data_IF_076091649449
#
_entry.id   IF_076091649449
#
_cell.length_a   1.000
_cell.length_b   1.000
_cell.length_c   1.000
_cell.angle_alpha   90.00
_cell.angle_beta   90.00
_cell.angle_gamma   90.00
#
_symmetry.space_group_name_H-M   'P 1'
#
loop_
_entity.id
_entity.type
_entity.pdbx_description
1 polymer ?
#
# COMPACT_ATOMS: atom_id res chain seq x y z
N UNK A 1 52.52 -22.05 15.37
CA UNK A 1 50.71 -22.55 14.97
C UNK A 1 50.26 -21.59 16.23
N UNK A 2 49.01 -20.89 16.28
CA UNK A 2 48.60 -19.85 16.84
C UNK A 2 47.34 -20.96 17.76
N UNK A 3 46.88 -21.88 18.47
CA UNK A 3 46.37 -22.56 19.20
C UNK A 3 45.14 -21.42 19.15
N UNK A 4 44.11 -21.73 18.65
CA UNK A 4 42.47 -20.62 18.97
C UNK A 4 42.36 -21.50 20.27
N UNK A 5 41.81 -19.86 21.34
CA UNK A 5 41.20 -20.70 22.35
C UNK A 5 39.71 -21.46 22.41
N UNK A 6 39.46 -22.36 23.21
CA UNK A 6 38.43 -23.20 22.63
C UNK A 6 36.95 -22.12 23.46
N UNK A 7 37.15 -21.46 24.13
CA UNK A 7 36.30 -20.77 24.16
C UNK A 7 35.40 -19.81 23.51
N UNK A 8 36.32 -19.79 22.34
CA UNK A 8 35.83 -18.75 21.13
C UNK A 8 35.09 -19.16 20.51
N UNK A 9 35.35 -20.78 19.83
CA UNK A 9 34.50 -21.77 19.51
C UNK A 9 33.35 -22.45 19.85
N UNK A 10 33.34 -21.61 21.33
CA UNK A 10 32.07 -22.02 21.94
C UNK A 10 30.82 -21.19 21.80
N UNK A 11 31.39 -19.66 22.25
CA UNK A 11 30.41 -18.47 21.13
C UNK A 11 30.13 -18.46 20.31
N UNK A 12 31.03 -19.29 19.12
CA UNK A 12 30.32 -19.03 17.98
C UNK A 12 29.16 -20.03 17.23
N UNK A 13 29.31 -21.13 18.28
CA UNK A 13 28.44 -22.41 18.11
C UNK A 13 27.14 -22.31 18.60
N UNK A 14 26.84 -21.15 20.13
CA UNK A 14 26.18 -20.69 20.40
C UNK A 14 25.20 -19.39 19.71
N UNK A 15 25.45 -19.01 19.32
CA UNK A 15 24.94 -17.70 18.60
C UNK A 15 24.28 -18.34 17.17
N UNK A 16 25.06 -19.76 16.77
CA UNK A 16 24.42 -20.10 15.44
C UNK A 16 23.33 -21.05 15.46
N UNK A 17 22.49 -20.93 17.02
CA UNK A 17 21.68 -22.20 17.11
C UNK A 17 19.90 -21.19 17.52
N UNK A 18 20.76 -20.32 18.03
CA UNK A 18 19.72 -18.92 18.20
C UNK A 18 19.59 -18.16 17.00
N UNK A 19 19.60 -18.55 15.49
CA UNK A 19 18.59 -17.37 14.66
C UNK A 19 17.23 -17.18 15.15
N UNK A 20 17.20 -16.12 15.92
CA UNK A 20 15.18 -15.68 15.74
C UNK A 20 15.53 -15.33 14.52
N UNK A 21 14.09 -16.28 13.47
CA UNK A 21 13.71 -15.53 12.31
C UNK A 21 13.38 -14.39 12.32
N UNK A 22 14.48 -13.46 11.53
CA UNK A 22 13.81 -12.30 11.29
C UNK A 22 12.15 -12.06 10.93
N UNK A 23 11.77 -11.64 12.57
CA UNK A 23 10.18 -11.35 12.36
C UNK A 23 9.95 -10.78 11.43
N UNK A 24 10.78 -9.79 10.12
CA UNK A 24 10.36 -8.54 9.69
C UNK A 24 9.71 -9.24 8.45
N UNK A 25 8.33 -8.36 8.14
CA UNK A 25 7.58 -8.48 6.86
C UNK A 25 6.07 -9.11 7.55
N UNK A 26 5.89 -9.64 8.61
CA UNK A 26 4.79 -10.38 9.37
C UNK A 26 3.72 -9.29 8.96
N UNK A 27 3.78 -8.06 8.64
CA UNK A 27 3.12 -7.06 8.28
C UNK A 27 2.34 -7.69 6.52
N UNK A 28 3.14 -8.38 6.01
CA UNK A 28 2.63 -8.63 4.67
C UNK A 28 1.74 -10.09 4.22
N UNK A 29 2.41 -10.76 5.37
CA UNK A 29 1.89 -12.08 5.35
C UNK A 29 0.43 -12.75 5.19
N UNK A 30 -0.55 -11.94 5.31
CA UNK A 30 -1.58 -12.07 5.24
C UNK A 30 -2.59 -12.05 3.85
N UNK A 31 -3.03 -12.83 3.16
CA UNK A 31 -3.38 -12.09 2.03
C UNK A 31 -4.70 -12.38 1.65
N UNK A 32 -5.83 -11.33 1.74
CA UNK A 32 -6.93 -11.54 1.37
C UNK A 32 -7.48 -11.29 0.39
N UNK A 33 -8.54 -11.99 -0.85
CA UNK A 33 -8.43 -11.60 -1.79
C UNK A 33 -9.53 -12.56 -2.48
N UNK A 34 -10.22 -11.87 -3.91
CA UNK A 34 -11.54 -12.64 -4.63
C UNK A 34 -12.73 -12.84 -3.41
N UNK A 35 -13.18 -14.16 -3.82
CA UNK A 35 -14.21 -14.36 -2.99
C UNK A 35 -14.01 -15.40 -1.86
N UNK A 36 -14.15 -14.81 -1.10
CA UNK A 36 -13.70 -15.50 0.51
C UNK A 36 -12.82 -16.48 0.26
N UNK A 37 -11.56 -15.89 -0.19
CA UNK A 37 -10.35 -16.37 -0.07
C UNK A 37 -9.41 -15.56 0.37
N UNK A 38 -8.19 -16.59 1.01
CA UNK A 38 -7.27 -15.97 1.99
C UNK A 38 -6.23 -16.53 2.05
N UNK A 39 -4.88 -15.88 1.90
CA UNK A 39 -3.39 -17.13 2.08
C UNK A 39 -3.09 -16.32 3.33
N UNK A 40 -2.41 -17.34 4.47
CA UNK A 40 -1.31 -16.81 5.17
C UNK A 40 0.17 -17.38 5.29
N UNK A 41 1.34 -16.27 5.26
CA UNK A 41 2.70 -17.26 5.30
C UNK A 41 3.27 -17.29 6.85
N UNK A 42 2.21 -17.09 7.86
CA UNK A 42 2.51 -17.17 9.51
C UNK A 42 3.57 -18.01 9.56
N UNK A 43 3.04 -19.34 8.94
CA UNK A 43 3.43 -20.96 9.49
C UNK A 43 5.07 -21.07 8.58
N UNK A 44 5.42 -19.81 7.93
CA UNK A 44 6.54 -20.55 7.47
C UNK A 44 5.88 -20.97 5.57
N UNK A 45 5.06 -21.60 5.70
CA UNK A 45 4.39 -22.29 4.80
C UNK A 45 2.81 -21.34 4.30
N UNK A 46 2.89 -21.48 2.98
CA UNK A 46 1.57 -21.24 2.49
C UNK A 46 0.21 -22.30 3.30
N UNK A 47 -0.32 -21.29 3.84
CA UNK A 47 -1.68 -22.15 4.31
C UNK A 47 -3.00 -21.14 4.35
N UNK A 48 -4.29 -22.11 3.91
CA UNK A 48 -5.11 -21.06 3.66
C UNK A 48 -5.79 -20.13 4.98
N UNK A 49 -6.48 -19.28 5.01
CA UNK A 49 -6.44 -18.43 5.86
C UNK A 49 -8.33 -18.72 6.20
N UNK A 50 -8.74 -19.40 7.75
CA UNK A 50 -10.05 -19.62 7.81
C UNK A 50 -11.19 -19.16 6.83
N UNK A 51 -11.84 -19.83 6.98
CA UNK A 51 -13.21 -19.23 6.04
C UNK A 51 -13.78 -18.27 7.07
N UNK A 52 -14.81 -16.99 6.43
CA UNK A 52 -14.94 -15.91 6.68
C UNK A 52 -14.67 -14.81 6.39
N UNK A 53 -13.67 -14.67 5.21
CA UNK A 53 -13.31 -13.76 4.28
C UNK A 53 -14.08 -13.16 3.81
N UNK A 54 -14.67 -11.71 3.44
CA UNK A 54 -15.75 -10.99 2.98
C UNK A 54 -15.64 -11.78 1.29
N UNK A 55 -16.40 -11.08 0.82
CA UNK A 55 -16.70 -11.85 -0.60
C UNK A 55 -16.03 -9.88 -1.59
N UNK A 56 -14.74 -9.92 -1.79
CA UNK A 56 -14.06 -8.88 -2.64
C UNK A 56 -13.70 -9.00 -4.01
N UNK A 57 -13.86 -8.08 -4.73
CA UNK A 57 -14.02 -7.65 -5.70
C UNK A 57 -12.74 -7.71 -6.57
N UNK A 58 -11.96 -6.79 -6.63
CA UNK A 58 -11.02 -6.34 -7.50
C UNK A 58 -10.21 -5.14 -6.94
N UNK A 59 -8.97 -5.48 -7.08
CA UNK A 59 -7.74 -4.76 -6.55
C UNK A 59 -8.04 -4.32 -5.13
N UNK A 60 -7.36 -5.13 -4.42
CA UNK A 60 -7.69 -5.09 -2.73
C UNK A 60 -6.10 -5.19 -2.23
N UNK A 61 -6.56 -4.69 -1.06
CA UNK A 61 -4.91 -4.27 -0.06
C UNK A 61 -5.09 -4.92 1.28
N UNK A 62 -5.02 -5.96 1.96
CA UNK A 62 -4.58 -6.37 3.46
C UNK A 62 -3.56 -6.01 4.16
N UNK A 63 -4.13 -5.33 5.04
CA UNK A 63 -2.88 -4.39 6.10
C UNK A 63 -3.06 -5.39 7.48
N UNK A 64 -1.63 -5.99 7.50
CA UNK A 64 -1.43 -6.59 8.97
C UNK A 64 -0.50 -5.96 9.86
N UNK A 65 -0.45 -5.96 11.16
CA UNK A 65 0.80 -5.58 12.33
C UNK A 65 1.71 -6.38 12.45
N UNK A 66 2.80 -5.93 12.62
CA UNK A 66 4.16 -6.28 12.90
C UNK A 66 3.83 -7.82 13.40
N UNK A 67 2.54 -8.32 14.45
CA UNK A 67 2.51 -9.55 15.15
C UNK A 67 2.05 -10.64 13.89
N UNK A 68 1.61 -10.00 12.67
CA UNK A 68 0.39 -10.53 11.67
C UNK A 68 -0.64 -10.62 12.19
N UNK A 69 -0.92 -9.66 12.62
CA UNK A 69 -2.85 -9.73 13.02
C UNK A 69 -3.52 -8.82 12.01
N UNK A 70 -4.16 -9.02 11.33
CA UNK A 70 -5.11 -8.57 10.29
C UNK A 70 -5.57 -7.13 11.30
N UNK A 71 -5.26 -5.75 10.35
CA UNK A 71 -5.66 -4.68 10.84
C UNK A 71 -6.93 -4.25 10.21
N UNK A 72 -6.89 -4.17 8.82
CA UNK A 72 -8.18 -3.86 7.91
C UNK A 72 -7.89 -4.62 6.61
N UNK A 73 -9.30 -4.43 5.63
CA UNK A 73 -8.91 -4.52 4.12
C UNK A 73 -9.40 -3.88 3.61
N UNK A 74 -8.95 -2.79 2.32
CA UNK A 74 -9.40 -1.86 1.76
C UNK A 74 -9.38 -2.41 0.28
N UNK A 75 -10.71 -2.84 -0.91
CA UNK A 75 -10.90 -2.51 -2.04
C UNK A 75 -11.33 -1.06 -2.73
N UNK A 76 -11.64 -0.58 -3.53
CA UNK A 76 -11.93 0.29 -4.25
C UNK A 76 -12.88 1.01 -4.04
N UNK A 77 -14.18 0.84 -3.10
CA UNK A 77 -15.10 1.11 -2.86
C UNK A 77 -15.40 1.39 -1.12
N UNK A 78 -14.64 0.54 -0.95
CA UNK A 78 -14.79 0.35 0.89
C UNK A 78 -13.60 -0.36 1.55
N UNK A 79 -13.57 -0.01 2.89
CA UNK A 79 -12.55 -0.11 3.73
C UNK A 79 -13.26 -0.96 5.28
N UNK A 80 -13.06 -2.67 5.37
CA UNK A 80 -13.50 -3.21 5.79
C UNK A 80 -12.91 -3.28 7.25
N UNK A 81 -12.61 -3.40 8.65
CA UNK A 81 -12.29 -3.53 9.79
C UNK A 81 -11.34 -4.82 9.94
N UNK A 82 -10.92 -5.35 11.15
CA UNK A 82 -10.45 -6.76 10.74
C UNK A 82 -11.37 -7.95 11.19
N UNK A 83 -12.67 -7.78 11.88
CA UNK A 83 -13.34 -8.68 11.84
C UNK A 83 -14.41 -8.55 10.21
N UNK A 84 -14.28 -7.81 9.25
CA UNK A 84 -15.06 -7.71 8.12
C UNK A 84 -16.31 -7.14 7.89
N UNK A 85 -16.05 -6.20 8.83
CA UNK A 85 -17.35 -5.10 9.10
C UNK A 85 -17.11 -3.58 8.40
N UNK A 86 -18.12 -2.92 7.71
CA UNK A 86 -17.92 -1.41 7.26
C UNK A 86 -16.92 -1.04 7.94
N UNK A 87 -15.82 -0.20 8.35
CA UNK A 87 -14.99 0.50 9.23
C UNK A 87 -16.08 1.75 9.10
N UNK A 88 -15.88 2.38 10.83
CA UNK A 88 -16.37 3.56 10.59
C UNK A 88 -15.28 4.88 9.73
N UNK A 89 -16.57 5.36 8.49
CA UNK A 89 -15.98 6.31 7.15
C UNK A 89 -15.59 5.59 6.68
N UNK A 90 -15.56 4.30 6.29
CA UNK A 90 -14.64 3.38 5.51
C UNK A 90 -15.59 3.04 4.25
N UNK A 91 -16.70 3.72 3.59
CA UNK A 91 -17.60 3.60 2.86
C UNK A 91 -17.06 4.95 1.81
N UNK A 92 -15.71 4.79 0.40
CA UNK A 92 -15.02 5.48 -0.03
C UNK A 92 -15.31 5.96 -1.07
N UNK A 93 -16.18 5.27 -1.86
CA UNK A 93 -17.04 5.83 -3.31
C UNK A 93 -16.91 5.23 -4.15
N UNK A 94 -17.51 5.68 -5.37
CA UNK A 94 -17.22 4.84 -6.59
C UNK A 94 -17.93 3.54 -7.35
N UNK A 95 -17.87 3.20 -8.55
CA UNK A 95 -18.65 2.03 -8.99
C UNK A 95 -18.24 0.81 -8.75
N UNK A 96 -19.15 -0.18 -7.81
CA UNK A 96 -18.07 -1.20 -7.42
C UNK A 96 -17.94 -1.90 -8.59
N UNK A 97 -18.65 -2.15 -9.66
CA UNK A 97 -17.82 -2.23 -11.30
C UNK A 97 -16.89 -1.69 -11.72
N UNK A 98 -15.73 -1.18 -11.71
CA UNK A 98 -14.70 -0.58 -11.87
C UNK A 98 -13.56 -0.99 -10.89
N UNK A 99 -12.44 -1.90 -11.18
CA UNK A 99 -10.95 -2.05 -10.22
C UNK A 99 -10.31 -0.58 -10.09
N UNK A 100 -10.02 -0.68 -9.30
CA UNK A 100 -8.84 0.64 -9.22
C UNK A 100 -7.90 0.38 -8.20
N UNK A 101 -6.84 0.38 -8.37
CA UNK A 101 -5.69 -0.31 -7.97
C UNK A 101 -5.53 0.81 -6.40
N UNK A 102 -6.22 -0.33 -5.16
CA UNK A 102 -5.63 -0.02 -3.82
C UNK A 102 -4.46 -0.22 -2.96
N UNK A 103 -3.82 0.27 -2.59
CA UNK A 103 -2.27 0.28 -1.52
C UNK A 103 -2.52 1.25 -0.21
N UNK A 104 -2.39 0.43 0.51
CA UNK A 104 -2.24 1.45 1.87
C UNK A 104 -0.69 1.22 2.40
N UNK A 105 -0.06 2.20 2.79
CA UNK A 105 1.30 2.75 3.35
C UNK A 105 1.36 2.82 4.75
N UNK A 106 1.99 2.48 5.75
CA UNK A 106 1.74 3.12 7.14
C UNK A 106 2.20 4.59 7.20
N UNK A 107 2.02 5.49 7.89
CA UNK A 107 2.13 7.00 7.89
C UNK A 107 3.82 6.57 9.01
N UNK A 108 4.61 7.05 8.27
CA UNK A 108 6.20 6.96 9.33
C UNK A 108 5.93 7.82 10.00
N UNK A 109 6.87 7.21 11.52
CA UNK A 109 6.93 7.98 12.51
C UNK A 109 5.49 7.99 13.46
N UNK A 110 4.45 7.16 12.57
CA UNK A 110 2.91 6.96 13.84
C UNK A 110 2.58 5.47 13.25
N UNK A 111 2.46 4.82 14.49
CA UNK A 111 2.23 3.46 14.84
C UNK A 111 0.53 3.73 14.45
N UNK A 112 0.14 2.44 14.00
CA UNK A 112 -1.30 2.69 13.44
C UNK A 112 -2.12 3.29 12.74
N UNK A 113 -1.20 4.35 12.26
CA UNK A 113 -1.89 5.11 11.18
C UNK A 113 -1.57 4.40 9.80
N UNK A 114 -2.58 4.49 8.89
CA UNK A 114 -1.96 4.09 7.62
C UNK A 114 -2.81 5.21 6.10
N UNK A 115 -1.81 5.50 5.44
CA UNK A 115 -2.77 6.29 4.04
C UNK A 115 -3.79 4.90 2.80
N UNK A 116 -4.45 5.26 2.42
CA UNK A 116 -4.85 4.03 1.75
C UNK A 116 -5.27 5.16 0.60
N UNK A 117 -4.04 4.93 -0.75
CA UNK A 117 -4.99 5.66 -1.99
C UNK A 117 -5.09 4.15 -3.00
N UNK A 118 -5.83 5.22 -3.50
CA UNK A 118 -6.83 4.84 -4.40
C UNK A 118 -6.76 6.19 -5.94
N UNK A 119 -7.01 5.67 -7.13
CA UNK A 119 -7.14 6.47 -7.97
C UNK A 119 -8.60 7.23 -7.83
N UNK A 120 -8.65 8.60 -8.25
CA UNK A 120 -9.79 8.85 -8.05
C UNK A 120 -10.71 8.90 -9.25
N UNK A 121 -11.51 8.08 -9.31
CA UNK A 121 -12.66 7.99 -10.48
C UNK A 121 -14.24 8.01 -10.04
N UNK A 122 -14.49 9.00 -10.23
CA UNK A 122 -16.35 9.45 -10.52
C UNK A 122 -16.42 9.23 -11.89
N UNK A 123 -16.64 7.97 -12.49
CA UNK A 123 -18.06 7.52 -13.68
C UNK A 123 -19.09 7.79 -12.45
N UNK A 124 -19.96 9.56 -12.44
CA UNK A 124 -21.17 8.78 -12.95
C UNK A 124 -21.48 8.02 -14.09
N UNK A 125 -22.43 7.29 -14.06
CA UNK A 125 -22.73 6.70 -15.18
C UNK A 125 -23.65 7.49 -16.11
N UNK A 126 -22.77 8.37 -16.69
CA UNK A 126 -23.80 9.85 -17.24
C UNK A 126 -22.72 10.14 -18.01
N UNK A 127 -22.39 9.92 -19.26
CA UNK A 127 -21.33 10.62 -20.47
C UNK A 127 -21.46 12.28 -20.19
N UNK A 128 -20.20 12.41 -19.32
CA UNK A 128 -19.55 13.93 -19.73
C UNK A 128 -18.39 13.56 -19.71
N UNK A 129 -17.69 13.82 -21.26
CA UNK A 129 -16.34 13.84 -21.66
C UNK A 129 -15.07 14.70 -20.67
N UNK A 130 -15.69 15.29 -19.79
CA UNK A 130 -14.73 16.37 -18.79
C UNK A 130 -14.29 15.45 -17.62
N UNK A 131 -13.72 14.49 -17.98
CA UNK A 131 -12.57 13.98 -17.03
C UNK A 131 -11.71 14.72 -16.15
N UNK A 132 -12.09 15.20 -15.27
CA UNK A 132 -10.08 16.48 -14.35
C UNK A 132 -9.39 15.74 -14.38
N UNK A 133 -8.08 16.01 -14.93
CA UNK A 133 -7.20 15.53 -15.04
C UNK A 133 -6.34 14.67 -14.14
N UNK A 134 -6.33 13.28 -14.03
CA UNK A 134 -5.83 12.30 -13.21
C UNK A 134 -5.48 12.20 -11.80
N UNK A 135 -5.84 12.51 -10.70
CA UNK A 135 -5.67 12.89 -9.54
C UNK A 135 -5.56 11.29 -8.90
N UNK A 136 -4.72 10.96 -7.99
CA UNK A 136 -4.61 9.98 -6.59
C UNK A 136 -5.18 10.86 -5.60
N UNK A 137 -6.32 9.64 -5.01
CA UNK A 137 -6.65 10.39 -3.85
C UNK A 137 -6.30 9.03 -2.76
N UNK A 138 -6.27 9.97 -1.76
CA UNK A 138 -6.02 9.01 -0.53
C UNK A 138 -7.17 9.32 0.93
N UNK A 139 -6.81 8.23 1.74
CA UNK A 139 -7.39 8.32 2.76
C UNK A 139 -6.64 7.83 4.04
N UNK A 140 -7.15 8.09 4.96
CA UNK A 140 -6.31 7.71 5.98
C UNK A 140 -6.97 7.45 7.24
N UNK A 141 -6.76 6.13 7.54
CA UNK A 141 -7.02 5.06 8.56
C UNK A 141 -6.39 5.41 10.06
N UNK A 142 -7.23 5.19 10.86
CA UNK A 142 -6.64 5.06 12.57
C UNK A 142 -6.81 4.29 13.24
N UNK A 143 -5.83 3.03 13.34
CA UNK A 143 -6.00 2.10 14.18
C UNK A 143 -6.65 1.81 16.00
N UNK A 144 -6.02 3.31 15.86
CA UNK A 144 -6.38 3.10 17.51
C UNK A 144 -7.99 3.86 17.75
N UNK A 145 -8.04 4.18 16.80
CA UNK A 145 -10.10 4.59 16.92
C UNK A 145 -10.46 3.63 17.03
N UNK A 146 -12.42 3.36 17.37
CA UNK A 146 -13.10 2.60 17.56
C UNK A 146 -12.60 0.92 18.15
N UNK A 147 -11.86 1.04 19.39
CA UNK A 147 -11.66 -0.03 20.26
C UNK A 147 -10.71 -0.52 19.54
N UNK A 148 -9.91 -0.09 18.80
CA UNK A 148 -8.86 -1.07 17.31
C UNK A 148 -9.48 -1.62 16.54
N UNK A 149 -10.54 -1.44 16.35
CA UNK A 149 -11.43 -1.88 15.50
C UNK A 149 -10.84 -1.05 13.90
N UNK A 150 -10.76 0.47 14.35
CA UNK A 150 -10.44 1.83 13.14
C UNK A 150 -11.17 2.69 12.93
N UNK A 151 -10.73 3.77 12.36
CA UNK A 151 -12.06 4.73 11.53
C UNK A 151 -10.75 5.65 10.33
N UNK A 152 -11.54 5.91 9.55
CA UNK A 152 -10.97 6.64 8.55
C UNK A 152 -11.23 7.96 9.22
N UNK A 153 -10.11 8.50 9.82
CA UNK A 153 -9.96 10.07 9.74
C UNK A 153 -9.85 11.12 8.82
N UNK A 154 -9.59 11.04 7.74
CA UNK A 154 -9.52 11.84 6.71
C UNK A 154 -9.64 10.87 5.14
N UNK A 155 -10.07 11.89 4.77
CA UNK A 155 -11.06 11.34 3.52
C UNK A 155 -10.81 12.24 1.94
N UNK A 156 -11.02 11.77 0.87
CA UNK A 156 -10.74 12.41 -0.27
C UNK A 156 -9.81 13.31 -0.63
N UNK A 157 -8.86 12.84 0.19
CA UNK A 157 -7.57 14.02 -0.19
C UNK A 157 -6.49 13.98 -0.87
N UNK A 158 -6.72 14.97 -1.94
CA UNK A 158 -6.01 14.75 -3.01
C UNK A 158 -4.79 14.96 -3.43
N UNK A 159 -3.67 14.03 -4.24
CA UNK A 159 -2.68 14.53 -4.61
C UNK A 159 -2.37 14.69 -6.19
N UNK A 160 -2.37 16.49 -6.23
CA UNK A 160 -2.13 16.91 -7.37
C UNK A 160 -1.22 16.42 -7.85
N UNK A 161 -0.82 16.20 -9.07
CA UNK A 161 -0.14 15.71 -9.98
C UNK A 161 0.67 16.87 -10.98
N UNK A 162 1.99 17.19 -11.37
CA UNK A 162 2.30 18.57 -11.23
C UNK A 162 1.80 18.65 -12.75
N UNK A 163 1.32 20.20 -13.82
CA UNK A 163 1.26 20.33 -14.03
C UNK A 163 1.78 19.91 -15.86
N UNK A 164 1.22 18.90 -16.93
CA UNK A 164 2.02 18.99 -17.99
C UNK A 164 2.39 17.56 -18.10
N UNK A 165 2.42 16.84 -16.76
CA UNK A 165 2.78 15.21 -16.77
C UNK A 165 1.63 14.30 -16.95
N UNK A 166 0.45 14.88 -17.34
CA UNK A 166 -0.63 13.77 -17.49
C UNK A 166 -1.57 14.81 -18.54
N UNK A 167 -1.91 14.07 -19.84
CA UNK A 167 -2.47 14.38 -21.34
C UNK A 167 -3.98 14.42 -20.84
N UNK A 168 -4.32 14.11 -19.85
CA UNK A 168 -5.91 13.16 -20.05
C UNK A 168 -6.28 12.80 -20.89
N UNK A 169 -6.30 12.20 -21.39
CA UNK A 169 -6.65 11.49 -22.77
C UNK A 169 -6.16 10.35 -23.04
N UNK A 170 -5.68 9.92 -21.93
CA UNK A 170 -5.25 8.49 -21.19
C UNK A 170 -6.06 8.17 -19.86
N UNK A 171 -7.73 7.84 -20.25
CA UNK A 171 -8.32 7.68 -19.17
C UNK A 171 -7.79 7.20 -17.43
N UNK A 172 -6.53 7.36 -17.41
CA UNK A 172 -6.35 6.21 -16.44
C UNK A 172 -4.64 6.12 -15.85
N UNK A 173 -4.35 7.73 -15.86
CA UNK A 173 -3.22 8.08 -15.22
C UNK A 173 -2.98 7.57 -13.96
N UNK A 174 -2.32 7.52 -12.95
CA UNK A 174 -2.03 6.44 -11.20
C UNK A 174 -3.07 5.50 -11.30
N UNK A 175 -2.92 4.29 -12.32
CA UNK A 175 -3.73 2.64 -12.23
C UNK A 175 -2.41 2.43 -11.95
N UNK A 176 -0.83 2.71 -11.55
CA UNK A 176 0.09 1.55 -11.52
C UNK A 176 0.76 2.95 -10.86
N UNK A 177 0.54 2.31 -9.18
CA UNK A 177 1.16 2.86 -8.32
C UNK A 177 2.03 1.73 -7.32
N UNK A 178 3.56 2.56 -7.31
CA UNK A 178 4.44 1.12 -6.29
C UNK A 178 4.86 2.66 -5.47
N UNK A 179 5.66 1.48 -4.21
CA UNK A 179 5.62 2.32 -3.01
C UNK A 179 7.46 1.31 -2.27
N UNK A 180 8.23 2.23 -2.10
CA UNK A 180 9.68 1.91 -1.55
C UNK A 180 9.84 2.55 -0.26
N UNK A 181 10.79 1.65 0.61
CA UNK A 181 10.95 2.83 1.71
C UNK A 181 12.51 3.73 0.96
N UNK A 182 12.42 4.75 1.84
CA UNK A 182 13.57 6.13 1.68
C UNK A 182 15.05 5.26 2.12
N UNK A 183 16.16 5.55 1.44
CA UNK A 183 17.48 5.11 1.90
C UNK A 183 17.61 5.63 3.63
N UNK A 184 16.47 6.31 4.19
CA UNK A 184 16.86 7.05 5.51
C UNK A 184 15.99 5.58 6.24
N UNK A 185 15.79 4.69 5.99
CA UNK A 185 14.63 3.72 7.04
C UNK A 185 13.34 3.97 7.38
N UNK A 186 13.05 4.93 7.44
CA UNK A 186 12.00 5.45 7.52
C UNK A 186 11.05 5.76 6.95
N UNK A 187 11.26 6.52 5.95
CA UNK A 187 9.86 7.22 5.04
C UNK A 187 10.11 6.86 3.82
N UNK A 188 8.97 7.05 2.76
CA UNK A 188 8.85 6.10 2.02
C UNK A 188 8.60 6.67 0.69
N UNK A 189 8.99 6.40 -0.60
CA UNK A 189 8.79 7.20 -1.83
C UNK A 189 7.67 6.48 -2.32
N UNK A 190 6.14 7.04 -2.57
CA UNK A 190 5.05 6.73 -3.35
C UNK A 190 5.52 7.02 -4.82
N UNK A 191 5.31 6.23 -5.62
CA UNK A 191 5.81 6.02 -6.97
C UNK A 191 4.60 6.26 -8.01
N UNK A 192 4.20 6.86 -8.73
CA UNK A 192 3.10 7.16 -9.37
C UNK A 192 3.39 6.80 -10.90
N UNK A 193 3.24 5.92 -12.21
CA UNK A 193 3.71 6.02 -13.46
C UNK A 193 1.95 6.93 -13.87
N UNK A 194 2.78 8.12 -14.89
CA UNK A 194 1.79 8.73 -15.63
C UNK A 194 1.61 8.20 -17.45
N UNK A 195 0.66 8.66 -18.26
CA UNK A 195 0.40 8.48 -19.39
C UNK A 195 1.33 8.96 -20.63
N UNK A 196 2.47 9.76 -19.61
CA UNK A 196 3.29 10.62 -20.70
C UNK A 196 4.46 9.91 -20.22
N UNK A 197 4.59 8.68 -19.67
CA UNK A 197 5.65 8.32 -19.36
C UNK A 197 6.79 8.58 -18.78
N UNK A 198 6.25 9.07 -17.57
CA UNK A 198 7.08 10.20 -16.58
C UNK A 198 6.53 8.92 -14.99
N UNK A 199 7.47 8.88 -14.37
CA UNK A 199 7.78 8.27 -13.30
C UNK A 199 7.70 9.79 -12.03
N UNK A 200 6.64 9.94 -11.15
CA UNK A 200 6.60 10.89 -9.97
C UNK A 200 7.33 10.45 -8.74
N UNK A 201 7.53 10.55 -8.24
CA UNK A 201 8.11 10.11 -6.67
C UNK A 201 8.01 11.00 -5.33
N UNK A 202 6.76 10.99 -5.19
CA UNK A 202 6.03 11.44 -4.04
C UNK A 202 6.84 11.23 -2.73
N UNK A 203 7.42 12.41 -1.73
CA UNK A 203 7.84 11.69 -0.31
C UNK A 203 6.76 11.45 0.75
N UNK A 204 6.76 10.35 1.50
CA UNK A 204 5.69 9.84 2.16
C UNK A 204 6.84 10.00 3.38
N UNK A 205 6.35 10.98 4.60
CA UNK A 205 6.94 11.03 5.54
C UNK A 205 5.69 11.13 7.22
N UNK A 206 6.30 11.42 8.42
CA UNK A 206 5.66 11.81 9.50
C UNK A 206 4.74 12.75 9.45
N UNK A 207 4.89 13.99 8.62
CA UNK A 207 4.42 15.17 8.58
C UNK A 207 3.24 14.15 7.04
N UNK A 208 3.66 13.79 6.44
CA UNK A 208 2.85 13.01 5.41
C UNK A 208 3.16 12.73 4.27
N UNK A 209 2.29 12.77 3.11
CA UNK A 209 2.71 12.69 1.66
C UNK A 209 3.24 14.57 1.34
N UNK A 210 4.46 14.76 0.80
CA UNK A 210 4.74 15.94 0.62
C UNK A 210 4.42 16.29 -1.22
N UNK A 211 4.09 17.63 -1.33
CA UNK A 211 3.36 17.66 -2.65
C UNK A 211 4.08 17.51 -3.73
N UNK A 212 5.45 17.71 -3.81
CA UNK A 212 6.34 18.44 -5.25
C UNK A 212 7.13 16.76 -5.00
N UNK A 213 6.41 16.11 -6.18
CA UNK A 213 7.53 15.35 -6.76
C UNK A 213 9.26 15.23 -7.10
N UNK A 214 9.88 14.25 -7.13
CA UNK A 214 10.75 13.51 -8.05
C UNK A 214 10.11 13.49 -9.66
N UNK A 215 10.59 14.10 -10.39
CA UNK A 215 10.25 13.61 -11.63
C UNK A 215 11.14 12.74 -12.45
N UNK A 216 10.93 11.74 -13.38
CA UNK A 216 12.00 11.03 -13.93
C UNK A 216 11.33 10.49 -15.36
N UNK A 217 11.61 11.21 -16.20
CA UNK A 217 11.24 10.20 -17.76
C UNK A 217 11.63 9.23 -18.40
N UNK A 218 11.09 8.69 -18.29
CA UNK A 218 11.03 6.92 -18.96
C UNK A 218 11.67 7.07 -20.74
N UNK A 219 12.84 6.95 -20.82
CA UNK A 219 14.35 7.05 -22.29
C UNK A 219 14.09 6.12 -23.43
N UNK A 220 13.23 5.13 -23.05
CA UNK A 220 13.31 3.75 -23.81
C UNK A 220 12.56 4.55 -25.11
N UNK A 221 12.09 5.26 -25.59
CA UNK A 221 11.91 5.31 -26.99
C UNK A 221 13.00 5.88 -27.44
N UNK A 222 13.71 6.68 -27.28
CA UNK A 222 14.68 7.26 -27.69
C UNK A 222 15.81 6.67 -28.02
N UNK A 223 16.29 5.46 -28.01
CA UNK A 223 17.19 4.73 -27.76
C UNK A 223 17.07 3.56 -29.05
N UNK A 224 16.11 3.32 -29.86
CA UNK A 224 16.02 2.30 -30.65
C UNK A 224 15.72 3.40 -32.44
N UNK A 225 15.54 4.49 -32.03
CA UNK A 225 15.28 5.02 -33.80
C UNK A 225 16.27 6.01 -33.81
N UNK A 226 17.49 6.03 -33.56
CA UNK A 226 18.82 6.60 -34.04
C UNK A 226 19.27 5.74 -34.40
#
# INVERSE_FOLDING_TARGET
MKQLCPISLLLGLLCGWLQPEALAQREYYNWYFGNRAGISFLSGAAAPLPLGAPDLYRDVCSVSDSAGTLQFIAEGNRILNRNFQLMVGGQLGGPVYFGYEVMALPQPGRPGRYYVFTPKHWVDIGLTTNYPPPNLTYFVVDMRRQGGLGEVVARDSLIQLPQGTVTGNQGLAATDIAAVRHANGRDMWLIIKTDQQNYLSFLLNDTGVHPQPVITVDLIRKRWLS
#
